data_IF_235471163991
#
_entry.id   IF_235471163991
#
_cell.length_a   1.000
_cell.length_b   1.000
_cell.length_c   1.000
_cell.angle_alpha   90.00
_cell.angle_beta   90.00
_cell.angle_gamma   90.00
#
_symmetry.space_group_name_H-M   'P 1'
#
loop_
_entity.id
_entity.type
_entity.pdbx_description
1 polymer ?
#
# COMPACT_ATOMS: atom_id res chain seq x y z
N UNK A 1 1.01 4.25 -1.40
CA UNK A 1 1.68 5.28 -2.17
C UNK A 1 2.17 6.22 -1.30
N UNK A 2 3.93 6.54 -1.71
CA UNK A 2 4.34 7.30 -0.59
C UNK A 2 3.86 8.47 -1.03
N UNK A 3 3.02 9.44 -0.17
CA UNK A 3 2.25 10.72 -0.42
C UNK A 3 2.59 11.83 0.97
N UNK A 4 2.49 12.95 -0.08
CA UNK A 4 2.50 13.84 0.98
C UNK A 4 1.37 14.29 1.61
N UNK A 5 1.69 14.31 3.31
CA UNK A 5 0.48 13.72 3.88
C UNK A 5 1.06 15.38 5.41
N UNK A 6 -0.73 15.67 5.17
CA UNK A 6 -0.81 17.58 5.75
C UNK A 6 -2.11 16.93 6.87
N UNK A 7 -1.76 17.75 8.18
CA UNK A 7 -2.56 17.79 8.93
C UNK A 7 -2.78 19.47 9.57
N UNK A 8 -4.24 19.53 9.58
CA UNK A 8 -4.89 20.88 10.43
C UNK A 8 -5.25 21.02 11.43
N UNK A 9 -4.90 21.41 12.58
CA UNK A 9 -5.46 21.40 13.84
C UNK A 9 -5.76 23.19 13.93
N UNK A 10 -7.45 22.95 14.67
CA UNK A 10 -7.81 24.25 14.69
C UNK A 10 -8.31 24.41 16.20
N UNK A 11 -8.08 25.71 17.11
CA UNK A 11 -8.36 25.53 18.39
C UNK A 11 -9.18 27.16 17.74
N UNK A 12 -10.67 26.79 17.77
CA UNK A 12 -11.24 28.22 17.19
C UNK A 12 -11.66 29.38 18.46
N UNK A 13 -11.38 28.59 19.35
CA UNK A 13 -11.76 29.73 20.95
C UNK A 13 -10.61 30.72 21.10
N UNK A 14 -9.46 30.61 20.63
CA UNK A 14 -7.88 31.23 20.24
C UNK A 14 -7.41 31.42 19.68
N UNK A 15 -8.25 31.44 18.10
CA UNK A 15 -8.26 31.43 16.77
C UNK A 15 -7.32 31.15 16.28
N UNK A 16 -6.49 30.26 16.73
CA UNK A 16 -5.26 29.53 16.58
C UNK A 16 -5.69 28.51 15.56
N UNK A 17 -5.14 28.36 14.12
CA UNK A 17 -4.49 27.29 13.59
C UNK A 17 -3.56 26.85 13.00
N UNK A 18 -3.08 25.53 12.89
CA UNK A 18 -1.82 25.02 12.69
C UNK A 18 -2.12 24.33 11.62
N UNK A 19 -1.17 24.42 10.48
CA UNK A 19 -0.96 23.52 9.21
C UNK A 19 0.44 23.53 9.30
N UNK A 20 0.66 21.29 9.51
CA UNK A 20 1.87 20.81 9.14
C UNK A 20 1.63 20.22 7.73
N UNK A 21 2.72 20.41 6.60
CA UNK A 21 2.67 19.37 5.21
C UNK A 21 3.96 18.40 5.78
N UNK A 22 4.04 17.60 5.61
CA UNK A 22 5.61 16.36 5.70
C UNK A 22 5.74 15.59 4.10
N UNK A 23 6.87 15.61 3.88
CA UNK A 23 7.34 14.83 3.03
C UNK A 23 7.86 13.48 3.50
N UNK A 24 7.22 12.55 3.84
CA UNK A 24 7.71 11.41 4.59
C UNK A 24 6.59 10.77 5.54
N UNK A 25 6.69 9.05 5.88
CA UNK A 25 5.94 8.42 6.58
C UNK A 25 5.87 9.38 7.60
N UNK A 26 4.64 8.95 8.42
CA UNK A 26 4.53 9.42 9.66
C UNK A 26 3.44 8.46 10.01
N UNK A 27 3.45 7.72 11.13
CA UNK A 27 2.56 6.38 11.42
C UNK A 27 1.66 7.10 12.25
N UNK A 28 0.43 7.03 11.94
CA UNK A 28 -0.53 7.62 12.77
C UNK A 28 -0.94 9.08 13.29
N UNK A 29 -0.06 9.91 12.11
CA UNK A 29 -0.05 11.34 12.27
C UNK A 29 0.95 11.30 14.02
N UNK A 30 1.61 10.39 14.25
CA UNK A 30 2.67 10.50 15.99
C UNK A 30 3.29 12.21 15.74
N UNK A 31 4.67 12.16 14.36
CA UNK A 31 4.94 13.54 14.46
C UNK A 31 4.41 14.95 14.52
N UNK A 32 3.27 14.75 13.29
CA UNK A 32 2.30 16.32 13.26
C UNK A 32 1.73 16.50 14.25
N UNK A 33 0.90 15.43 14.86
CA UNK A 33 0.08 15.77 16.06
C UNK A 33 0.95 16.26 17.48
N UNK A 34 2.26 15.31 17.48
CA UNK A 34 3.22 15.99 18.66
C UNK A 34 3.42 17.47 18.28
N UNK A 35 4.17 18.01 17.04
CA UNK A 35 4.25 19.20 16.60
C UNK A 35 3.16 20.04 16.67
N UNK A 36 2.05 19.52 16.72
CA UNK A 36 0.78 20.41 16.46
C UNK A 36 0.84 20.51 17.80
N UNK A 37 1.09 19.88 19.27
CA UNK A 37 0.72 20.12 20.39
C UNK A 37 1.59 20.93 20.69
N UNK A 38 3.07 20.56 20.32
CA UNK A 38 4.29 21.53 20.98
C UNK A 38 3.86 23.22 20.70
N UNK A 39 3.20 23.40 19.38
CA UNK A 39 2.81 24.54 19.37
C UNK A 39 1.61 25.12 19.72
N UNK A 40 0.61 24.79 20.07
CA UNK A 40 -0.18 25.09 20.81
C UNK A 40 0.19 25.40 22.30
N UNK A 41 0.96 24.49 22.83
CA UNK A 41 1.91 24.79 24.43
C UNK A 41 2.10 25.87 24.52
N UNK A 42 2.92 26.58 23.34
CA UNK A 42 3.70 27.28 23.16
C UNK A 42 2.69 28.47 23.09
N UNK A 43 1.93 28.54 21.88
CA UNK A 43 0.95 29.80 21.86
C UNK A 43 -0.07 29.97 22.69
N UNK A 44 -0.19 28.81 23.97
CA UNK A 44 -1.35 29.51 24.93
C UNK A 44 -0.02 29.20 26.39
N UNK A 45 0.94 29.58 26.50
CA UNK A 45 2.03 29.80 27.50
C UNK A 45 1.62 28.43 28.05
N UNK A 46 1.23 27.25 27.57
CA UNK A 46 1.65 26.10 28.76
C UNK A 46 2.95 25.66 28.77
N UNK A 47 3.65 24.85 29.39
CA UNK A 47 4.41 23.85 29.18
C UNK A 47 4.22 23.14 28.85
N UNK A 48 5.66 22.99 27.66
CA UNK A 48 5.27 21.56 26.29
C UNK A 48 5.46 20.69 27.26
N UNK A 49 5.31 19.25 27.24
CA UNK A 49 5.47 17.69 27.62
C UNK A 49 7.03 17.69 27.19
N UNK A 50 6.97 17.81 25.43
CA UNK A 50 8.42 17.92 25.19
C UNK A 50 9.16 19.15 24.94
N UNK A 51 9.82 18.99 26.05
CA UNK A 51 10.52 20.45 25.87
C UNK A 51 11.70 20.82 24.98
N UNK A 52 12.03 22.08 24.43
CA UNK A 52 13.10 22.30 23.55
C UNK A 52 14.55 20.93 23.82
N UNK A 53 14.75 20.92 25.04
CA UNK A 53 15.90 19.98 25.15
C UNK A 53 15.58 17.91 24.34
N UNK A 54 13.99 17.96 24.18
CA UNK A 54 13.97 16.85 23.94
C UNK A 54 13.49 16.55 22.39
N UNK A 55 13.52 17.97 21.88
CA UNK A 55 13.52 17.84 20.93
C UNK A 55 14.36 17.45 19.83
N UNK A 56 15.39 17.24 20.32
CA UNK A 56 16.29 16.87 19.49
C UNK A 56 16.49 15.23 19.57
N UNK A 57 15.86 14.92 20.56
CA UNK A 57 16.14 13.42 20.50
C UNK A 57 14.22 12.92 20.13
N UNK A 58 13.55 13.23 19.98
CA UNK A 58 12.53 12.96 19.44
C UNK A 58 12.80 12.06 18.29
N UNK A 59 11.86 10.79 18.30
CA UNK A 59 10.90 10.46 19.17
C UNK A 59 11.16 9.46 20.27
N UNK A 60 12.77 9.01 20.78
CA UNK A 60 12.76 8.58 21.96
C UNK A 60 12.66 9.02 23.03
N UNK A 61 12.31 8.65 24.05
CA UNK A 61 11.98 7.08 24.21
C UNK A 61 10.62 6.66 23.75
N UNK A 62 9.58 7.61 23.60
CA UNK A 62 8.23 7.07 23.51
C UNK A 62 8.09 6.69 22.13
N UNK A 63 9.34 6.67 21.27
CA UNK A 63 8.90 5.67 20.12
C UNK A 63 10.36 4.64 19.58
N UNK A 64 10.02 3.67 19.84
CA UNK A 64 11.35 2.49 19.45
C UNK A 64 11.58 3.24 17.61
N UNK A 65 13.16 2.68 17.27
CA UNK A 65 13.19 2.87 16.04
C UNK A 65 12.65 1.97 14.92
N UNK A 66 11.75 1.76 13.98
CA UNK A 66 11.55 1.22 13.40
C UNK A 66 12.39 -0.12 13.09
N UNK A 67 11.42 -1.52 13.44
CA UNK A 67 12.24 -2.88 13.52
C UNK A 67 12.03 -2.82 11.25
N UNK A 68 13.04 -3.06 11.10
CA UNK A 68 12.76 -3.64 9.60
C UNK A 68 12.17 -4.74 9.63
N UNK A 69 11.12 -4.65 9.11
CA UNK A 69 10.20 -5.86 8.90
C UNK A 69 10.97 -6.97 8.08
N UNK A 70 11.43 -8.40 8.51
CA UNK A 70 11.91 -9.07 7.77
C UNK A 70 10.92 -8.92 6.35
N UNK A 71 12.37 -9.29 5.48
CA UNK A 71 11.57 -9.65 4.26
C UNK A 71 10.51 -11.39 3.92
N UNK A 72 9.55 -11.28 3.91
CA UNK A 72 8.76 -12.55 3.47
C UNK A 72 9.77 -13.71 2.99
N UNK A 73 9.99 -14.65 3.94
CA UNK A 73 10.53 -15.60 3.20
C UNK A 73 9.13 -16.35 1.64
N UNK A 74 9.62 -16.25 0.42
CA UNK A 74 8.93 -16.81 -0.44
C UNK A 74 9.31 -17.95 -0.96
N UNK A 75 8.50 -19.07 -0.33
CA UNK A 75 8.94 -20.64 -0.53
C UNK A 75 7.73 -20.60 -2.19
N UNK A 76 8.45 -21.85 -3.15
CA UNK A 76 7.78 -22.01 -3.93
C UNK A 76 6.53 -23.08 -3.47
N UNK A 77 5.32 -22.17 -4.25
CA UNK A 77 4.08 -22.86 -3.66
C UNK A 77 3.54 -23.29 -4.97
N UNK A 78 3.03 -24.26 -5.58
CA UNK A 78 2.49 -24.87 -7.06
C UNK A 78 0.80 -23.84 -6.81
N UNK A 79 0.42 -23.73 -7.96
CA UNK A 79 -1.02 -23.24 -8.13
C UNK A 79 -2.03 -24.71 -8.06
N UNK A 80 -2.82 -24.04 -6.91
CA UNK A 80 -4.31 -25.49 -6.81
C UNK A 80 -4.84 -25.59 -8.49
N UNK A 81 -4.89 -24.60 -9.22
CA UNK A 81 -6.19 -24.12 -10.45
C UNK A 81 -5.24 -23.80 -11.68
N UNK A 82 -5.51 -23.82 -12.85
CA UNK A 82 -4.76 -23.78 -14.24
C UNK A 82 -4.77 -21.77 -14.28
N UNK A 83 -3.17 -21.50 -14.40
CA UNK A 83 -3.46 -20.25 -14.46
C UNK A 83 -3.94 -19.56 -15.31
N UNK A 84 -4.89 -20.12 -16.48
CA UNK A 84 -5.73 -19.44 -16.81
C UNK A 84 -7.22 -18.90 -16.05
N UNK A 85 -7.67 -19.38 -14.92
CA UNK A 85 -8.10 -19.15 -14.17
C UNK A 85 -7.91 -17.51 -13.50
N UNK A 86 -6.85 -17.07 -13.45
CA UNK A 86 -6.03 -16.07 -12.76
C UNK A 86 -6.20 -15.10 -13.82
N UNK A 87 -5.66 -15.03 -15.01
CA UNK A 87 -5.37 -14.59 -16.10
C UNK A 87 -6.76 -13.39 -16.03
N UNK A 88 -7.02 -12.33 -16.47
CA UNK A 88 -7.88 -11.51 -16.35
C UNK A 88 -7.76 -9.67 -16.19
N UNK A 89 -8.31 -8.99 -16.91
CA UNK A 89 -8.92 -7.55 -16.67
C UNK A 89 -9.61 -7.58 -15.69
N UNK A 90 -9.24 -6.78 -14.63
CA UNK A 90 -9.62 -6.53 -13.47
C UNK A 90 -9.85 -4.78 -13.21
N UNK A 91 -11.03 -4.26 -12.66
CA UNK A 91 -11.69 -3.21 -12.77
C UNK A 91 -11.67 -2.42 -11.13
N UNK A 92 -11.69 -1.39 -10.76
CA UNK A 92 -11.97 -0.82 -9.44
C UNK A 92 -12.11 0.77 -9.92
N UNK A 93 -13.43 1.49 -9.90
CA UNK A 93 -13.88 2.62 -10.31
C UNK A 93 -12.60 3.50 -9.81
N UNK A 94 -11.99 3.24 -8.45
CA UNK A 94 -11.36 4.35 -7.97
C UNK A 94 -9.83 4.51 -8.41
N UNK A 95 -9.51 3.02 -8.29
CA UNK A 95 -7.84 2.28 -8.89
C UNK A 95 -7.37 2.14 -10.11
N UNK A 96 -8.31 2.27 -11.02
CA UNK A 96 -8.48 1.97 -12.15
C UNK A 96 -8.31 0.22 -12.65
N UNK A 97 -7.66 0.00 -13.41
CA UNK A 97 -7.66 -1.33 -13.83
C UNK A 97 -6.09 -1.84 -13.83
N UNK A 98 -6.14 -3.29 -12.84
CA UNK A 98 -5.41 -4.43 -13.17
C UNK A 98 -5.03 -5.17 -14.40
N UNK A 99 -4.31 -5.66 -15.05
CA UNK A 99 -4.23 -7.10 -15.86
C UNK A 99 -3.20 -8.27 -15.19
N UNK A 100 -3.67 -9.01 -14.96
CA UNK A 100 -3.12 -10.20 -15.00
C UNK A 100 -2.80 -11.14 -15.59
N UNK A 101 -1.43 -11.73 -16.23
CA UNK A 101 -1.31 -12.20 -17.87
C UNK A 101 -0.45 -13.26 -17.19
N UNK A 102 -0.22 -14.38 -17.96
CA UNK A 102 0.05 -15.63 -17.92
C UNK A 102 1.34 -15.32 -19.22
N UNK A 103 3.26 -15.22 -18.46
CA UNK A 103 4.20 -15.16 -18.72
C UNK A 103 4.88 -16.66 -18.63
N UNK A 104 5.02 -17.09 -20.10
CA UNK A 104 5.51 -18.43 -20.04
C UNK A 104 5.53 -19.21 -18.67
N UNK A 105 4.35 -19.38 -18.26
CA UNK A 105 4.05 -20.39 -16.89
C UNK A 105 4.06 -19.81 -15.60
N UNK A 106 4.17 -18.43 -15.54
CA UNK A 106 4.39 -17.09 -14.34
C UNK A 106 3.50 -16.44 -14.48
N UNK A 107 2.11 -16.13 -13.38
CA UNK A 107 1.40 -14.98 -13.03
C UNK A 107 2.33 -13.82 -13.26
N UNK A 108 1.77 -12.77 -13.79
CA UNK A 108 2.19 -11.55 -13.99
C UNK A 108 1.19 -10.50 -13.73
N UNK A 109 1.36 -9.34 -12.54
CA UNK A 109 -0.02 -8.48 -12.42
C UNK A 109 0.93 -6.88 -12.96
N UNK A 110 0.06 -6.77 -14.11
CA UNK A 110 0.23 -5.17 -14.48
C UNK A 110 -0.24 -4.01 -14.35
N UNK A 111 0.23 -3.02 -13.34
CA UNK A 111 -0.37 -2.15 -12.99
C UNK A 111 0.25 -0.92 -13.87
N UNK A 112 -0.64 0.49 -14.72
CA UNK A 112 0.12 1.25 -15.22
C UNK A 112 1.36 1.11 -16.08
N UNK A 113 2.60 1.52 -15.63
CA UNK A 113 3.98 1.24 -15.63
C UNK A 113 4.87 0.08 -14.59
N UNK A 114 3.73 -0.34 -13.96
CA UNK A 114 4.47 -0.94 -12.78
C UNK A 114 4.39 -2.94 -12.76
N UNK A 115 5.37 -4.05 -12.89
CA UNK A 115 4.72 -5.00 -12.84
C UNK A 115 5.07 -5.69 -11.21
N UNK A 116 4.93 -6.65 -11.71
CA UNK A 116 4.37 -7.47 -10.24
C UNK A 116 4.76 -8.78 -10.61
N UNK A 117 5.86 -10.09 -10.35
CA UNK A 117 5.02 -11.40 -10.46
C UNK A 117 4.61 -12.01 -9.28
N UNK A 118 3.59 -12.86 -9.72
CA UNK A 118 2.49 -13.34 -8.55
C UNK A 118 3.53 -14.64 -8.22
N UNK A 119 3.66 -15.36 -6.88
CA UNK A 119 3.72 -16.11 -6.62
C UNK A 119 2.92 -16.34 -5.14
N UNK A 120 2.15 -17.96 -5.25
CA UNK A 120 1.35 -18.39 -4.58
C UNK A 120 1.72 -18.38 -2.90
N UNK A 121 0.95 -18.28 -2.32
CA UNK A 121 1.38 -18.26 -0.70
C UNK A 121 0.94 -19.42 0.07
N UNK A 122 1.39 -20.22 0.52
CA UNK A 122 0.20 -21.24 1.49
C UNK A 122 -0.51 -20.72 2.31
N UNK A 123 -1.79 -20.98 1.66
CA UNK A 123 -2.96 -20.56 2.41
C UNK A 123 -4.31 -21.48 2.61
N UNK A 124 -5.68 -21.05 2.92
CA UNK A 124 -6.54 -21.83 2.22
C UNK A 124 -7.13 -20.73 1.22
N UNK A 125 -7.08 -19.68 1.26
CA UNK A 125 -7.54 -18.69 0.36
C UNK A 125 -6.19 -18.73 -1.07
N UNK A 126 -6.41 -18.16 -2.60
CA UNK A 126 -5.77 -18.00 -3.23
C UNK A 126 -5.16 -16.76 -2.85
N UNK A 127 -4.15 -16.55 -2.07
CA UNK A 127 -3.49 -15.19 -1.56
C UNK A 127 -1.88 -16.01 -2.10
N UNK A 128 -1.31 -14.37 -2.57
CA UNK A 128 -0.22 -14.52 -3.58
C UNK A 128 0.52 -13.16 -3.04
N UNK A 129 2.06 -13.52 -3.15
CA UNK A 129 3.00 -12.33 -2.98
C UNK A 129 2.83 -11.92 -4.24
N UNK A 130 3.06 -9.93 -4.34
CA UNK A 130 3.36 -9.71 -5.47
C UNK A 130 4.81 -8.97 -5.00
N UNK A 131 5.73 -9.54 -6.66
CA UNK A 131 7.02 -9.13 -6.38
C UNK A 131 7.06 -8.34 -7.24
N UNK A 132 7.53 -6.83 -6.62
CA UNK A 132 7.96 -5.97 -8.17
C UNK A 132 9.07 -6.24 -8.78
N UNK A 133 9.20 -6.26 -10.19
CA UNK A 133 10.09 -6.38 -11.13
C UNK A 133 9.84 -4.38 -11.50
N UNK A 134 11.32 -4.74 -12.57
CA UNK A 134 12.27 -3.55 -13.29
C UNK A 134 11.75 -2.55 -12.46
N UNK A 135 11.35 -1.65 -13.27
CA UNK A 135 11.00 0.20 -12.06
C UNK A 135 10.35 0.10 -10.90
N UNK A 136 9.74 -1.00 -11.11
CA UNK A 136 8.86 -1.27 -9.19
C UNK A 136 9.80 -1.83 -8.06
N UNK A 137 11.09 -2.28 -8.40
CA UNK A 137 11.82 -3.25 -7.37
C UNK A 137 12.69 -2.42 -6.12
N UNK A 138 12.57 -0.97 -6.78
CA UNK A 138 13.57 0.45 -6.13
C UNK A 138 12.38 0.73 -5.48
N UNK A 139 10.96 1.15 -6.11
CA UNK A 139 10.15 1.58 -5.56
C UNK A 139 9.20 1.39 -4.87
N UNK A 140 9.29 0.11 -4.56
CA UNK A 140 7.49 -0.72 -4.05
C UNK A 140 8.06 -1.99 -3.34
N UNK A 141 7.80 -2.20 -1.94
CA UNK A 141 8.16 -3.45 -1.23
C UNK A 141 6.99 -4.52 -1.95
N UNK A 142 7.53 -5.75 -1.32
CA UNK A 142 6.45 -6.44 -1.61
C UNK A 142 5.33 -6.80 -0.98
N UNK A 143 4.59 -7.00 -1.64
CA UNK A 143 2.92 -7.15 -1.01
C UNK A 143 2.52 -7.89 -1.15
N UNK A 144 1.02 -8.57 -0.59
CA UNK A 144 -0.25 -9.68 -0.69
C UNK A 144 -0.96 -8.90 -1.64
N UNK A 145 -1.53 -9.89 -2.11
CA UNK A 145 -3.12 -9.76 -3.37
C UNK A 145 -3.54 -11.11 -2.74
N UNK A 146 -4.84 -11.27 -3.12
CA UNK A 146 -5.73 -12.20 -2.86
C UNK A 146 -6.66 -12.13 -4.05
N UNK A 147 -7.24 -13.37 -4.53
CA UNK A 147 -8.00 -13.69 -5.59
C UNK A 147 -9.61 -13.76 -4.73
N UNK A 148 -10.53 -13.31 -5.16
CA UNK A 148 -12.24 -13.18 -5.10
C UNK A 148 -12.93 -14.52 -5.59
N UNK A 149 -13.33 -15.21 -5.15
CA UNK A 149 -13.92 -17.00 -5.88
C UNK A 149 -15.59 -16.27 -5.51
N UNK A 150 -16.41 -16.21 -6.74
CA UNK A 150 -17.76 -16.38 -6.46
C UNK A 150 -18.00 -17.99 -6.02
N UNK A 151 -19.62 -17.18 -5.04
CA UNK A 151 -20.17 -18.59 -4.61
C UNK A 151 -20.41 -19.90 -4.90
N UNK A 152 -20.64 -19.99 -6.59
CA UNK A 152 -21.70 -20.77 -6.88
C UNK A 152 -20.83 -21.68 -8.12
N UNK A 153 -19.82 -20.73 -8.66
CA UNK A 153 -19.45 -21.23 -9.78
C UNK A 153 -17.92 -21.76 -9.61
N UNK A 154 -17.31 -21.20 -8.36
CA UNK A 154 -16.00 -20.95 -7.71
C UNK A 154 -14.81 -20.73 -8.14
N UNK A 155 -15.34 -19.95 -9.59
CA UNK A 155 -14.32 -18.81 -10.69
C UNK A 155 -13.91 -18.11 -10.46
N UNK A 156 -12.80 -17.14 -10.47
CA UNK A 156 -12.11 -16.07 -9.62
C UNK A 156 -13.03 -14.82 -10.50
N UNK A 157 -13.86 -13.92 -9.58
CA UNK A 157 -14.38 -12.79 -10.14
C UNK A 157 -13.93 -11.41 -9.93
N UNK A 158 -12.63 -11.76 -8.79
CA UNK A 158 -11.85 -10.21 -8.36
C UNK A 158 -10.85 -10.62 -7.63
N UNK A 159 -10.15 -9.25 -7.43
CA UNK A 159 -9.11 -9.40 -6.49
C UNK A 159 -8.41 -8.29 -5.54
N UNK A 160 -8.03 -8.31 -4.74
CA UNK A 160 -8.40 -7.79 -4.02
C UNK A 160 -6.56 -7.26 -2.94
N UNK A 161 -6.06 -5.95 -3.31
CA UNK A 161 -4.87 -5.69 -3.07
C UNK A 161 -4.66 -5.05 -2.07
N UNK A 162 -3.93 -5.44 -0.70
CA UNK A 162 -3.54 -4.90 0.48
C UNK A 162 -3.05 -3.33 0.02
N UNK A 163 -2.43 -3.15 -0.62
CA UNK A 163 -1.72 -1.60 -0.97
C UNK A 163 -2.89 -0.77 -1.20
N UNK A 164 -3.98 -1.02 -1.86
CA UNK A 164 -5.04 -0.32 -2.09
C UNK A 164 -6.36 -0.16 -0.87
N UNK A 165 -5.52 -0.01 0.14
CA UNK A 165 -6.75 -0.20 1.18
C UNK A 165 -7.47 -1.36 0.72
N UNK A 166 -7.32 -2.66 0.68
CA UNK A 166 -7.90 -3.79 0.97
C UNK A 166 -8.97 -3.32 -0.53
N UNK A 167 -9.07 -2.71 -1.74
CA UNK A 167 -9.96 -2.63 -2.27
C UNK A 167 -10.15 -4.11 -3.57
N UNK A 168 -11.28 -3.82 -3.70
CA UNK A 168 -12.04 -4.80 -4.94
C UNK A 168 -12.29 -4.47 -6.36
N UNK A 169 -10.94 -5.34 -7.17
CA UNK A 169 -10.90 -4.70 -8.22
C UNK A 169 -11.98 -6.27 -8.98
N UNK A 170 -13.26 -5.72 -9.83
CA UNK A 170 -13.96 -6.99 -9.93
C UNK A 170 -13.33 -7.46 -11.34
N UNK A 171 -13.70 -8.64 -12.20
CA UNK A 171 -13.07 -9.28 -13.28
C UNK A 171 -13.94 -8.69 -14.07
N UNK A 172 -13.77 -8.16 -15.49
CA UNK A 172 -14.54 -7.69 -16.34
C UNK A 172 -14.12 -8.59 -17.63
N UNK A 173 -13.18 -8.91 -18.27
CA UNK A 173 -12.60 -9.78 -19.47
C UNK A 173 -11.29 -10.48 -19.19
N UNK A 174 -11.06 -11.20 -20.15
CA UNK A 174 -9.47 -11.90 -20.47
C UNK A 174 -8.85 -10.46 -21.22
N UNK A 175 -7.77 -10.05 -20.84
CA UNK A 175 -6.67 -9.30 -20.70
C UNK A 175 -6.48 -9.24 -22.95
N UNK A 176 -6.47 -7.69 -23.03
CA UNK A 176 -6.03 -7.72 -24.72
C UNK A 176 -4.68 -8.01 -24.55
N UNK A 177 -3.77 -8.56 -25.71
CA UNK A 177 -2.62 -8.62 -25.92
C UNK A 177 -2.05 -7.26 -25.80
N UNK A 178 -0.74 -6.85 -25.12
CA UNK A 178 -0.52 -5.54 -25.43
C UNK A 178 -0.10 -4.95 -26.22
N UNK A 179 -0.43 -3.53 -26.86
CA UNK A 179 -0.39 -3.20 -27.81
C UNK A 179 1.05 -3.04 -27.97
N UNK A 180 1.45 -3.12 -28.76
CA UNK A 180 2.68 -2.91 -28.89
C UNK A 180 2.90 -1.26 -29.45
N UNK A 181 3.79 -0.20 -28.74
CA UNK A 181 3.40 1.27 -29.11
C UNK A 181 4.35 1.10 -30.42
N UNK A 182 4.23 1.32 -31.74
CA UNK A 182 4.50 1.67 -32.99
C UNK A 182 5.63 3.03 -32.44
N UNK A 183 6.55 2.58 -32.62
CA UNK A 183 7.93 3.82 -32.85
C UNK A 183 7.17 5.22 -33.85
#
# INVERSE_FOLDING_TARGET
>A
LFGYSTMMTLFPQTKLGIFIAMTGEDDKDFFRTTLSSYIADIYHKETPWLNSTLLCAFPLPWKAAPVPKPEPVITEVPLTRPISDFVGQYVNNLYGTVYVVDNMGQLELHYGFVKFILKRKESSKPRFYMIPTGAAEHLIDIDTLKFSEQRITNLIDGVNIDKFEDSDFKKVGVPAPPSVPTI
#
